data_IF_001727045176
#
_entry.id   IF_001727045176
#
_cell.length_a   1.000
_cell.length_b   1.000
_cell.length_c   1.000
_cell.angle_alpha   90.00
_cell.angle_beta   90.00
_cell.angle_gamma   90.00
#
_symmetry.space_group_name_H-M   'P 1'
#
loop_
_entity.id
_entity.type
_entity.pdbx_description
1 polymer ?
#
# COMPACT_ATOMS: atom_id res chain seq x y z
N UNK A 1 -0.27 -5.47 69.11
CA UNK A 1 -1.74 -6.31 68.67
C UNK A 1 -1.37 -5.83 67.02
N UNK A 2 -1.00 -6.15 66.29
CA UNK A 2 -1.68 -6.11 64.75
C UNK A 2 -1.37 -4.94 64.09
N UNK A 3 0.11 -4.83 63.44
CA UNK A 3 -0.03 -5.34 62.06
C UNK A 3 -1.12 -5.54 60.96
N UNK A 4 -0.85 -3.98 60.59
CA UNK A 4 -2.33 -3.63 59.21
C UNK A 4 -0.83 -4.19 57.79
N UNK A 5 -1.33 -5.36 57.22
CA UNK A 5 -0.67 -5.95 56.21
C UNK A 5 -1.14 -4.97 54.97
N UNK A 6 -0.14 -4.43 54.00
CA UNK A 6 0.16 -4.76 53.50
C UNK A 6 -1.52 -4.98 51.93
N UNK A 7 -2.32 -4.18 51.46
CA UNK A 7 -3.29 -4.67 50.37
C UNK A 7 -2.47 -3.48 49.17
N UNK A 8 -1.92 -3.71 48.61
CA UNK A 8 -1.52 -2.94 46.96
C UNK A 8 -0.46 -3.38 46.58
N UNK A 9 -0.20 -4.66 45.53
CA UNK A 9 0.29 -4.95 44.81
C UNK A 9 0.24 -5.72 43.77
N UNK A 10 -1.31 -5.72 43.55
CA UNK A 10 -2.37 -6.26 42.53
C UNK A 10 -2.70 -5.71 41.62
N UNK A 11 -2.73 -4.71 40.99
CA UNK A 11 -2.86 -3.55 39.78
C UNK A 11 -1.98 -3.32 39.26
N UNK A 12 -0.51 -3.40 39.60
CA UNK A 12 0.67 -3.45 38.62
C UNK A 12 0.83 -3.98 37.53
N UNK A 13 0.33 -5.89 37.51
CA UNK A 13 0.46 -6.56 36.50
C UNK A 13 -0.13 -6.70 35.19
N UNK A 14 -1.10 -5.75 35.09
CA UNK A 14 -1.83 -5.80 34.05
C UNK A 14 -1.67 -4.41 33.07
N UNK A 15 -0.52 -4.01 33.10
CA UNK A 15 0.00 -2.57 32.36
C UNK A 15 0.94 -3.38 31.29
N UNK A 16 1.60 -4.40 31.22
CA UNK A 16 2.44 -4.85 30.40
C UNK A 16 2.17 -5.06 29.24
N UNK A 17 0.70 -4.87 28.56
CA UNK A 17 0.29 -5.74 27.28
C UNK A 17 0.32 -4.60 26.30
N UNK A 18 1.38 -3.41 26.40
CA UNK A 18 1.89 -2.80 24.91
C UNK A 18 2.19 -4.03 23.77
N UNK A 19 1.43 -4.82 22.97
CA UNK A 19 2.36 -5.24 21.99
C UNK A 19 2.16 -4.15 21.02
N UNK A 20 3.69 -3.64 20.94
CA UNK A 20 4.32 -2.88 19.84
C UNK A 20 4.36 -4.47 18.58
N UNK A 21 4.05 -4.74 18.43
CA UNK A 21 4.35 -5.94 17.15
C UNK A 21 4.91 -5.09 15.94
N UNK A 22 6.14 -6.09 15.87
CA UNK A 22 7.09 -5.27 14.74
C UNK A 22 6.24 -5.24 13.63
N UNK A 23 6.21 -3.83 12.37
CA UNK A 23 5.75 -4.23 11.41
C UNK A 23 6.43 -5.43 10.50
N UNK A 24 5.42 -6.36 9.52
CA UNK A 24 6.00 -7.53 8.72
C UNK A 24 6.59 -7.19 7.82
N UNK A 25 7.56 -7.81 7.62
CA UNK A 25 8.48 -7.80 6.27
C UNK A 25 7.42 -9.21 6.02
N UNK A 26 6.95 -7.53 4.46
CA UNK A 26 6.32 -8.39 3.49
C UNK A 26 7.44 -8.88 2.11
N UNK A 27 7.23 -9.89 1.35
CA UNK A 27 7.99 -9.51 0.32
C UNK A 27 7.34 -9.15 -0.95
N UNK A 28 8.30 -8.49 -1.74
CA UNK A 28 7.71 -7.88 -2.47
C UNK A 28 6.78 -8.06 -3.56
N UNK A 29 5.39 -7.29 -3.95
CA UNK A 29 4.33 -7.40 -4.79
C UNK A 29 4.88 -8.10 -6.28
N UNK A 30 4.78 -9.43 -7.15
CA UNK A 30 5.08 -9.88 -8.18
C UNK A 30 3.55 -9.80 -8.96
N UNK A 31 3.88 -9.31 -10.32
CA UNK A 31 2.27 -9.42 -10.81
C UNK A 31 2.50 -10.44 -12.26
N UNK A 32 4.18 -11.50 -12.15
CA UNK A 32 4.60 -11.47 -13.64
C UNK A 32 3.79 -12.61 -13.41
N UNK A 33 2.99 -13.41 -12.94
CA UNK A 33 1.99 -14.55 -13.19
C UNK A 33 0.61 -14.21 -13.89
N UNK A 34 0.55 -12.79 -13.82
CA UNK A 34 -0.74 -12.59 -14.71
C UNK A 34 -0.97 -12.89 -16.01
N UNK A 35 -2.20 -12.32 -16.49
CA UNK A 35 -1.99 -12.75 -17.95
C UNK A 35 -1.61 -11.26 -18.35
N UNK A 36 -0.54 -11.49 -19.10
CA UNK A 36 -0.32 -9.81 -20.19
C UNK A 36 -1.48 -8.89 -20.97
N UNK A 37 -1.32 -7.65 -21.05
CA UNK A 37 -2.40 -6.14 -21.58
C UNK A 37 -1.35 -5.95 -22.69
N UNK A 38 -1.57 -6.78 -24.18
CA UNK A 38 -0.92 -6.21 -25.08
C UNK A 38 -1.56 -5.20 -25.62
N UNK A 39 -0.59 -4.17 -26.67
CA UNK A 39 -1.39 -3.39 -27.20
C UNK A 39 -0.49 -3.52 -28.63
N UNK A 40 -1.18 -2.99 -29.57
CA UNK A 40 -1.14 -2.97 -30.96
C UNK A 40 -0.17 -1.54 -31.35
N UNK A 41 1.13 -1.30 -30.63
CA UNK A 41 1.81 -0.12 -30.98
C UNK A 41 3.10 -1.55 -30.88
N UNK A 42 4.58 -0.27 -30.94
CA UNK A 42 6.04 -0.70 -31.17
C UNK A 42 6.30 -0.44 -29.88
N UNK A 43 5.83 0.25 -29.10
CA UNK A 43 6.58 0.40 -27.75
C UNK A 43 4.96 1.11 -26.83
N UNK A 44 5.29 0.53 -25.39
CA UNK A 44 4.86 0.96 -24.68
C UNK A 44 5.41 1.55 -22.83
N UNK A 45 5.12 2.45 -21.82
CA UNK A 45 5.55 3.39 -21.41
C UNK A 45 4.76 3.32 -20.25
N UNK A 46 5.36 3.57 -18.72
CA UNK A 46 4.53 3.51 -17.97
C UNK A 46 4.62 4.96 -17.03
N UNK A 47 3.88 5.65 -16.74
CA UNK A 47 4.19 7.12 -16.44
C UNK A 47 3.26 7.43 -14.68
N UNK A 48 3.79 8.02 -14.34
CA UNK A 48 2.87 8.37 -12.68
C UNK A 48 2.77 10.05 -12.77
N UNK A 49 1.53 10.35 -12.63
CA UNK A 49 1.17 11.61 -12.67
C UNK A 49 0.66 11.95 -11.25
N UNK A 50 0.43 11.00 -9.97
CA UNK A 50 0.01 10.87 -8.84
C UNK A 50 0.69 12.00 -7.81
N UNK A 51 -0.09 12.88 -7.56
CA UNK A 51 0.87 13.94 -6.36
C UNK A 51 -0.44 13.43 -5.41
N UNK A 52 -0.13 12.81 -4.42
CA UNK A 52 -1.32 12.76 -3.05
C UNK A 52 -1.61 13.92 -2.14
N UNK A 53 -2.62 14.11 -1.41
CA UNK A 53 -3.16 14.84 -0.77
C UNK A 53 -2.00 14.85 0.43
N UNK A 54 -2.33 15.96 1.44
CA UNK A 54 -1.37 15.49 2.90
C UNK A 54 -2.30 14.42 3.63
N UNK A 55 -3.53 14.13 3.59
CA UNK A 55 -4.24 13.01 4.39
C UNK A 55 -4.15 11.74 3.80
N UNK A 56 -3.65 11.65 2.18
CA UNK A 56 -3.54 10.30 1.35
C UNK A 56 -1.90 10.13 1.69
N UNK A 57 -0.92 11.06 1.74
CA UNK A 57 0.24 10.98 2.39
C UNK A 57 0.36 10.53 3.66
N UNK A 58 -0.07 10.93 4.34
CA UNK A 58 -0.42 9.85 5.98
C UNK A 58 -0.57 8.53 5.68
N UNK A 59 -1.68 7.99 4.77
CA UNK A 59 -1.84 6.46 4.76
C UNK A 59 -1.46 5.89 3.62
N UNK A 60 -0.56 6.24 2.62
CA UNK A 60 0.73 5.67 2.35
C UNK A 60 2.08 5.52 3.07
N UNK A 61 2.17 6.52 4.62
CA UNK A 61 2.75 5.71 5.22
C UNK A 61 2.77 4.67 6.26
N UNK A 62 1.16 4.69 6.31
CA UNK A 62 0.89 3.42 6.80
C UNK A 62 0.83 2.25 6.14
N UNK A 63 1.03 2.29 4.71
CA UNK A 63 0.81 1.02 3.73
C UNK A 63 1.84 0.56 3.33
N UNK A 64 2.40 -0.59 3.46
CA UNK A 64 3.19 -1.81 3.40
C UNK A 64 4.04 -1.55 2.32
N UNK A 65 3.23 -0.94 1.18
CA UNK A 65 4.07 -0.89 0.16
C UNK A 65 3.17 0.70 -0.89
N UNK A 66 3.73 1.79 -1.37
CA UNK A 66 2.76 3.01 -1.63
C UNK A 66 1.97 2.40 -2.80
N UNK A 67 0.57 2.61 -2.88
CA UNK A 67 -0.26 2.16 -3.96
C UNK A 67 0.10 2.46 -5.14
N UNK A 68 0.84 3.99 -5.74
CA UNK A 68 1.18 4.52 -7.01
C UNK A 68 2.44 3.33 -7.60
N UNK A 69 3.11 2.73 -6.37
CA UNK A 69 4.25 2.08 -7.25
C UNK A 69 3.52 0.88 -6.88
N UNK A 70 2.80 0.20 -6.21
CA UNK A 70 2.31 -1.05 -6.34
C UNK A 70 1.47 -1.08 -7.89
N UNK A 71 0.63 0.05 -8.70
CA UNK A 71 -0.04 0.01 -9.90
C UNK A 71 1.14 0.36 -11.03
N UNK A 72 2.20 0.80 -10.59
CA UNK A 72 3.46 0.89 -11.48
C UNK A 72 4.06 -0.56 -11.76
N UNK A 73 4.39 -1.26 -10.92
CA UNK A 73 5.09 -2.64 -11.21
C UNK A 73 4.14 -3.13 -11.53
N UNK A 74 2.75 -3.61 -11.24
CA UNK A 74 1.30 -4.48 -12.04
C UNK A 74 1.81 -4.17 -13.72
N UNK A 75 1.63 -2.39 -13.78
CA UNK A 75 1.65 -2.06 -15.19
C UNK A 75 2.58 -2.29 -16.12
N UNK A 76 3.92 -2.07 -15.27
CA UNK A 76 5.27 -2.27 -16.34
C UNK A 76 5.37 -4.18 -16.20
N UNK A 77 4.65 -5.02 -15.29
CA UNK A 77 4.84 -6.44 -16.04
C UNK A 77 3.81 -7.05 -16.43
N UNK A 78 2.87 -6.14 -16.95
CA UNK A 78 1.62 -7.31 -17.57
C UNK A 78 1.52 -6.06 -19.22
N UNK A 79 2.24 -4.86 -19.02
CA UNK A 79 1.31 -4.05 -20.51
C UNK A 79 3.06 -4.36 -21.97
N UNK A 80 2.53 -4.97 -22.36
CA UNK A 80 3.21 -5.87 -23.54
C UNK A 80 2.79 -5.26 -24.55
N UNK A 81 4.18 -4.68 -25.81
CA UNK A 81 3.89 -3.94 -26.69
C UNK A 81 3.83 -5.62 -28.55
N UNK A 82 3.13 -5.37 -28.88
CA UNK A 82 3.44 -6.33 -29.71
C UNK A 82 2.76 -6.29 -30.97
N UNK A 83 3.03 -5.13 -31.83
CA UNK A 83 2.25 -4.34 -33.07
C UNK A 83 3.51 -3.31 -33.38
N UNK A 84 3.39 -2.75 -34.77
CA UNK A 84 4.05 -1.56 -34.77
C UNK A 84 3.08 -1.04 -36.51
N UNK A 85 2.89 1.00 -36.36
CA UNK A 85 4.23 1.37 -36.04
C UNK A 85 2.89 1.89 -34.53
N UNK A 86 3.97 3.25 -33.55
CA UNK A 86 3.19 3.84 -33.31
C UNK A 86 3.68 3.53 -31.39
N UNK A 87 3.21 4.28 -30.64
CA UNK A 87 4.21 4.72 -28.94
C UNK A 87 2.70 4.62 -27.91
N UNK A 88 2.35 3.75 -27.19
CA UNK A 88 1.09 3.91 -26.04
C UNK A 88 1.86 4.28 -24.63
N UNK A 89 0.81 5.00 -23.95
CA UNK A 89 1.37 5.77 -22.64
C UNK A 89 0.62 5.43 -21.55
N UNK A 90 0.88 4.22 -20.73
CA UNK A 90 -0.24 4.38 -19.43
C UNK A 90 0.23 5.15 -18.69
N UNK A 91 -0.53 6.32 -18.08
CA UNK A 91 -0.41 7.15 -17.12
C UNK A 91 -1.47 7.00 -16.05
N UNK A 92 -0.28 6.94 -14.87
CA UNK A 92 -0.85 6.71 -13.04
C UNK A 92 -1.44 7.98 -12.98
N UNK A 93 -2.96 8.45 -12.54
CA UNK A 93 -3.83 9.62 -12.78
C UNK A 93 -3.72 9.68 -10.99
N UNK A 94 -4.49 8.47 -10.23
CA UNK A 94 -4.77 8.42 -8.93
C UNK A 94 -4.14 7.06 -8.68
N UNK A 95 -3.91 6.93 -7.26
CA UNK A 95 -3.32 5.61 -6.64
C UNK A 95 -3.51 5.70 -4.94
N UNK A 96 -4.49 6.04 -4.45
CA UNK A 96 -4.85 7.04 -3.17
C UNK A 96 -5.34 5.27 -2.45
N UNK A 97 -4.83 6.07 -0.85
CA UNK A 97 -5.87 5.04 0.30
C UNK A 97 -6.44 6.49 0.94
N UNK A 98 -7.95 6.30 0.89
CA UNK A 98 -8.73 7.22 2.06
C UNK A 98 -9.45 6.08 3.10
N UNK A 99 -9.31 6.48 4.12
CA UNK A 99 -9.81 6.44 5.13
C UNK A 99 -11.58 6.89 5.94
N UNK A 100 -12.47 6.51 5.17
CA UNK A 100 -13.70 6.94 5.35
C UNK A 100 -14.06 6.31 6.42
N UNK A 101 -14.55 6.78 8.17
CA UNK A 101 -15.02 6.51 8.78
C UNK A 101 -14.08 5.67 9.36
N UNK A 102 -14.79 4.12 9.21
CA UNK A 102 -14.88 2.28 9.88
C UNK A 102 -13.94 1.93 8.58
N UNK A 103 -14.09 2.31 7.22
CA UNK A 103 -13.52 2.09 6.19
C UNK A 103 -12.12 2.45 5.37
N UNK A 104 -11.58 1.47 4.64
CA UNK A 104 -10.42 1.96 4.17
C UNK A 104 -11.24 1.65 2.30
N UNK A 105 -10.94 3.01 1.66
CA UNK A 105 -11.33 3.12 0.05
C UNK A 105 -10.02 3.50 -0.52
N UNK A 106 -9.93 2.56 -1.84
CA UNK A 106 -8.83 2.71 -2.50
C UNK A 106 -9.37 3.23 -3.74
N UNK A 107 -8.29 4.49 -4.25
CA UNK A 107 -8.85 4.42 -5.85
C UNK A 107 -7.50 4.89 -6.57
N UNK A 108 -8.22 3.68 -7.37
CA UNK A 108 -7.04 3.69 -8.62
C UNK A 108 -7.23 4.17 -10.09
N UNK A 109 -6.67 4.98 -10.60
CA UNK A 109 -6.86 5.29 -12.36
C UNK A 109 -5.66 5.56 -13.12
N UNK A 110 -6.14 4.81 -14.18
CA UNK A 110 -4.41 4.78 -15.18
C UNK A 110 -5.45 5.35 -16.92
#
# INVERSE_FOLDING_TARGET
MKQHLLVLPLFVALAACSNQTPAPNLAPLDYSYLPPITFKVADMTVANNYVPTPGQATMINEAPQPPALVLQNMLTHRLVASGAPGQGTATIETASLDQIGSNLTGTLTV
#
